data_IF_419151779277
#
_entry.id   IF_419151779277
#
_cell.length_a   1.000
_cell.length_b   1.000
_cell.length_c   1.000
_cell.angle_alpha   90.00
_cell.angle_beta   90.00
_cell.angle_gamma   90.00
#
_symmetry.space_group_name_H-M   'P 1'
#
loop_
_entity.id
_entity.type
_entity.pdbx_description
1 polymer ?
#
# COMPACT_ATOMS: atom_id res chain seq x y z
N UNK A 1 2.38 -21.54 3.67
CA UNK A 1 2.71 -19.85 4.01
C UNK A 1 2.26 -19.19 2.57
N UNK A 2 3.14 -20.17 1.22
CA UNK A 2 3.21 -19.91 -0.23
C UNK A 2 1.68 -20.30 -0.39
N UNK A 3 0.65 -20.86 0.03
CA UNK A 3 -0.70 -21.43 -0.63
C UNK A 3 -1.50 -20.34 0.07
N UNK A 4 -0.94 -20.19 1.29
CA UNK A 4 -2.59 -18.70 1.84
C UNK A 4 -2.07 -17.43 1.03
N UNK A 5 -0.70 -17.00 0.72
CA UNK A 5 -0.21 -16.10 -0.48
C UNK A 5 -0.92 -16.21 -1.81
N UNK A 6 -0.59 -17.32 -2.12
CA UNK A 6 -1.39 -17.84 -3.79
C UNK A 6 -2.82 -17.79 -3.37
N UNK A 7 -3.73 -18.30 -2.70
CA UNK A 7 -5.40 -18.25 -2.23
C UNK A 7 -5.24 -16.47 -2.05
N UNK A 8 -4.95 -15.66 -1.56
CA UNK A 8 -4.70 -14.40 -1.41
C UNK A 8 -4.67 -13.70 -2.56
N UNK A 9 -3.81 -13.73 -3.03
CA UNK A 9 -3.80 -12.94 -4.72
C UNK A 9 -4.60 -13.35 -5.59
N UNK A 10 -5.07 -14.66 -5.72
CA UNK A 10 -6.57 -14.86 -6.23
C UNK A 10 -7.45 -14.45 -6.03
N UNK A 11 -8.00 -13.71 -4.80
CA UNK A 11 -8.62 -13.20 -3.87
C UNK A 11 -8.57 -11.67 -4.30
N UNK A 12 -7.75 -10.95 -4.37
CA UNK A 12 -7.08 -10.03 -4.29
C UNK A 12 -7.34 -9.30 -6.18
N UNK A 13 -6.93 -10.36 -6.97
CA UNK A 13 -7.30 -10.16 -8.30
C UNK A 13 -8.28 -10.24 -8.72
N UNK A 14 -9.62 -10.94 -7.91
CA UNK A 14 -10.81 -10.64 -7.53
C UNK A 14 -11.65 -9.38 -7.40
N UNK A 15 -10.96 -9.04 -6.32
CA UNK A 15 -11.20 -7.26 -5.87
C UNK A 15 -10.84 -6.42 -6.58
N UNK A 16 -10.12 -6.43 -7.20
CA UNK A 16 -9.57 -5.67 -7.97
C UNK A 16 -10.79 -5.66 -9.12
N UNK A 17 -11.09 -6.52 -9.92
CA UNK A 17 -11.96 -6.43 -11.07
C UNK A 17 -13.12 -6.78 -10.55
N UNK A 18 -13.39 -6.27 -9.12
CA UNK A 18 -14.96 -5.66 -8.13
C UNK A 18 -15.24 -4.48 -8.13
N UNK A 19 -13.76 -3.77 -8.10
CA UNK A 19 -13.11 -2.26 -7.59
C UNK A 19 -14.14 -2.04 -6.48
N UNK A 20 -14.38 -3.21 -5.51
CA UNK A 20 -14.67 -3.28 -4.33
C UNK A 20 -14.11 -2.54 -2.92
N UNK A 21 -12.90 -3.55 -2.98
CA UNK A 21 -12.04 -3.38 -1.80
C UNK A 21 -10.67 -2.35 -1.69
N UNK A 22 -10.03 -2.74 -2.80
CA UNK A 22 -9.39 -1.79 -4.03
C UNK A 22 -9.62 -0.26 -4.52
N UNK A 23 -10.64 -0.17 -4.49
CA UNK A 23 -10.76 1.40 -4.79
C UNK A 23 -10.21 2.41 -4.32
N UNK A 24 -9.37 3.60 -4.78
CA UNK A 24 -8.69 4.64 -4.26
C UNK A 24 -9.48 5.07 -3.23
N UNK A 25 -10.86 5.15 -3.63
CA UNK A 25 -11.78 6.18 -2.02
C UNK A 25 -11.31 4.88 -0.95
N UNK A 26 -11.45 3.33 -0.88
CA UNK A 26 -11.59 2.88 0.27
C UNK A 26 -10.15 2.56 0.95
N UNK A 27 -9.10 2.51 -0.07
CA UNK A 27 -7.87 2.15 0.21
C UNK A 27 -7.08 3.69 0.84
N UNK A 28 -8.08 4.62 0.71
CA UNK A 28 -7.29 5.88 0.87
C UNK A 28 -8.32 6.11 2.87
N UNK A 29 -9.55 5.68 2.79
CA UNK A 29 -9.71 5.29 4.57
C UNK A 29 -9.16 4.15 4.85
N UNK A 30 -8.83 3.26 4.47
CA UNK A 30 -7.63 2.10 5.10
C UNK A 30 -6.44 2.72 5.73
N UNK A 31 -5.65 3.56 4.82
CA UNK A 31 -4.39 4.33 5.43
C UNK A 31 -4.76 5.57 4.95
N UNK A 32 -5.24 6.52 6.02
CA UNK A 32 -5.36 8.14 5.34
C UNK A 32 -4.04 8.70 5.14
N UNK A 33 -2.61 8.49 6.01
CA UNK A 33 -1.21 8.74 6.34
C UNK A 33 -0.99 8.52 4.86
N UNK A 34 -0.17 7.47 4.43
CA UNK A 34 0.01 6.18 3.02
C UNK A 34 -0.06 7.13 1.67
N UNK A 35 -1.78 7.91 2.09
CA UNK A 35 -2.14 8.30 1.14
C UNK A 35 -2.18 9.58 0.88
N UNK A 36 -2.05 10.24 1.93
CA UNK A 36 -1.38 11.82 2.05
C UNK A 36 -0.17 11.98 1.68
N UNK A 37 0.94 11.08 2.06
CA UNK A 37 2.30 11.43 1.77
C UNK A 37 2.57 11.05 0.47
N UNK A 38 1.67 10.12 -0.40
CA UNK A 38 2.02 9.46 -1.61
C UNK A 38 1.39 9.78 -3.14
N UNK A 39 0.18 10.31 -2.59
CA UNK A 39 -1.02 10.92 -3.25
C UNK A 39 -1.74 11.98 -2.91
N UNK A 40 -2.11 12.16 -1.73
CA UNK A 40 -2.83 13.29 -1.26
C UNK A 40 -2.23 14.33 -1.60
N UNK A 41 -0.70 15.25 -1.08
CA UNK A 41 -0.04 16.08 -1.44
C UNK A 41 0.30 16.88 -2.74
N UNK A 42 0.14 15.48 -3.63
CA UNK A 42 0.47 16.17 -4.45
C UNK A 42 -0.91 16.25 -5.66
N UNK A 43 -2.02 16.03 -5.37
CA UNK A 43 -3.46 16.57 -6.05
C UNK A 43 -3.75 17.98 -5.68
N UNK A 44 -4.07 18.41 -6.80
CA UNK A 44 -4.85 20.32 -6.82
C UNK A 44 -5.93 19.93 -6.11
N UNK A 45 -6.19 20.95 -5.72
CA UNK A 45 -7.88 21.75 -3.89
C UNK A 45 -8.98 20.81 -5.38
N UNK A 46 -8.79 21.32 -7.02
CA UNK A 46 -9.52 21.16 -8.11
C UNK A 46 -9.89 19.52 -8.24
N UNK A 47 -8.66 18.62 -8.12
CA UNK A 47 -8.89 17.33 -8.42
C UNK A 47 -9.22 16.79 -7.07
N UNK A 48 -9.37 16.89 -5.83
CA UNK A 48 -9.35 16.79 -4.48
C UNK A 48 -11.13 16.76 -4.72
N UNK A 49 -11.58 17.88 -4.75
CA UNK A 49 -13.09 18.16 -5.13
C UNK A 49 -13.69 17.68 -6.11
N UNK A 50 -12.85 17.40 -6.88
CA UNK A 50 -13.78 16.08 -8.07
C UNK A 50 -13.55 14.82 -7.71
N UNK A 51 -12.77 14.08 -6.84
CA UNK A 51 -12.97 13.07 -6.32
C UNK A 51 -14.05 13.00 -5.02
N UNK A 52 -14.12 13.91 -4.40
CA UNK A 52 -14.93 13.95 -3.44
C UNK A 52 -16.30 13.72 -4.17
N UNK A 53 -16.83 14.12 -5.10
CA UNK A 53 -18.10 14.42 -5.87
C UNK A 53 -18.65 13.23 -6.41
N UNK A 54 -17.35 12.01 -6.78
CA UNK A 54 -17.93 10.84 -7.44
C UNK A 54 -18.71 10.37 -6.40
N UNK A 55 -18.61 10.33 -4.89
CA UNK A 55 -19.41 9.76 -3.81
C UNK A 55 -20.69 10.23 -3.55
N UNK A 56 -20.87 11.80 -4.23
CA UNK A 56 -22.21 12.39 -4.33
C UNK A 56 -23.41 11.87 -4.97
N UNK A 57 -23.27 11.49 -6.28
CA UNK A 57 -24.18 11.10 -7.25
C UNK A 57 -25.18 9.98 -6.95
N UNK A 58 -25.27 9.19 -5.58
CA UNK A 58 -26.04 8.54 -5.40
C UNK A 58 -27.05 9.38 -4.38
N UNK A 59 -28.37 8.81 -3.95
CA UNK A 59 -29.49 9.84 -3.57
C UNK A 59 -28.94 9.64 -1.83
N UNK A 60 -27.86 10.98 -2.17
CA UNK A 60 -27.01 11.32 -0.40
C UNK A 60 -28.38 11.98 0.24
N UNK A 61 -28.59 11.12 1.72
CA UNK A 61 -29.17 11.47 2.80
C UNK A 61 -28.70 12.40 3.59
N UNK A 62 -29.03 13.72 4.13
CA UNK A 62 -28.28 14.39 4.62
C UNK A 62 -27.49 13.11 6.15
N UNK A 63 -28.31 12.33 6.40
CA UNK A 63 -27.53 11.48 7.67
C UNK A 63 -26.21 11.05 6.90
N UNK A 64 -26.02 10.87 5.57
CA UNK A 64 -24.63 10.08 5.05
C UNK A 64 -23.52 11.71 4.92
N UNK A 65 -23.89 12.53 4.63
CA UNK A 65 -23.22 13.87 5.10
C UNK A 65 -22.81 13.86 6.48
N UNK A 66 -23.95 13.87 7.40
CA UNK A 66 -23.12 14.15 8.70
C UNK A 66 -21.89 12.60 8.88
N UNK A 67 -22.36 11.45 8.68
CA UNK A 67 -21.30 10.11 8.57
C UNK A 67 -20.53 10.70 7.68
N UNK A 68 -20.27 11.14 7.00
CA UNK A 68 -19.16 11.19 5.85
C UNK A 68 -18.08 12.11 6.40
N UNK A 69 -18.86 13.22 7.08
CA UNK A 69 -17.92 14.64 7.78
C UNK A 69 -17.44 14.02 9.14
N UNK A 70 -18.52 12.98 9.87
CA UNK A 70 -17.43 12.32 10.90
C UNK A 70 -15.99 11.30 10.84
N UNK A 71 -16.73 11.06 9.82
CA UNK A 71 -15.49 9.77 9.40
C UNK A 71 -13.99 10.50 8.93
N UNK A 72 -14.29 12.01 7.75
CA UNK A 72 -13.16 12.39 7.55
C UNK A 72 -12.48 13.34 8.66
N UNK A 73 -13.14 13.50 9.34
CA UNK A 73 -12.64 14.55 10.93
C UNK A 73 -12.07 13.05 11.67
N UNK A 74 -12.86 11.62 12.06
CA UNK A 74 -12.03 10.73 12.06
C UNK A 74 -10.55 10.19 11.56
N UNK A 75 -10.76 10.30 10.38
CA UNK A 75 -9.26 10.07 9.38
C UNK A 75 -7.91 11.57 9.74
N UNK A 76 -8.41 12.20 9.55
CA UNK A 76 -7.90 13.34 9.85
C UNK A 76 -7.15 13.10 11.31
N UNK A 77 -7.90 12.77 12.58
CA UNK A 77 -7.53 12.41 13.65
C UNK A 77 -6.49 11.50 13.95
N UNK A 78 -6.96 10.17 13.28
CA UNK A 78 -5.72 9.49 13.02
C UNK A 78 -4.60 9.58 12.53
N UNK A 79 -4.59 10.00 10.81
CA UNK A 79 -3.53 10.71 10.43
C UNK A 79 -2.69 11.60 11.05
N UNK A 80 -2.74 12.39 11.47
CA UNK A 80 -1.95 13.35 12.76
C UNK A 80 -1.60 12.81 14.04
N UNK A 81 -2.38 11.48 14.25
CA UNK A 81 -1.57 10.77 15.51
C UNK A 81 -0.58 9.72 15.42
N UNK A 82 -0.86 9.26 14.02
CA UNK A 82 0.23 8.66 13.25
C UNK A 82 1.59 8.97 12.68
N UNK A 83 1.59 10.77 12.04
CA UNK A 83 2.38 11.53 11.72
C UNK A 83 3.30 12.05 13.20
N UNK A 84 2.52 12.88 14.33
CA UNK A 84 3.09 12.84 16.14
C UNK A 84 4.23 11.46 16.17
N UNK A 85 3.35 10.63 15.80
CA UNK A 85 4.34 9.00 16.51
C UNK A 85 5.61 8.80 15.22
N UNK A 86 5.43 9.17 14.49
CA UNK A 86 6.42 8.93 13.53
C UNK A 86 7.48 9.89 13.71
N UNK A 87 7.30 11.29 13.75
CA UNK A 87 8.28 12.45 14.22
C UNK A 87 8.91 12.37 15.91
N UNK A 88 7.97 11.15 16.93
CA UNK A 88 8.15 11.15 18.28
C UNK A 88 9.50 10.40 17.92
N UNK A 89 9.42 8.97 17.51
CA UNK A 89 10.56 8.19 16.85
C UNK A 89 11.95 8.49 16.59
N UNK A 90 11.70 9.25 15.73
CA UNK A 90 13.10 10.18 14.98
C UNK A 90 13.68 11.25 16.22
N UNK A 91 12.79 11.87 17.01
CA UNK A 91 13.21 12.89 17.99
C UNK A 91 13.93 12.26 19.20
N UNK A 92 13.70 10.51 19.52
CA UNK A 92 14.21 10.17 20.51
C UNK A 92 15.41 9.53 20.04
N UNK A 93 16.03 9.36 18.63
CA UNK A 93 16.98 8.62 18.08
C UNK A 93 18.32 9.77 17.80
N UNK A 94 18.13 10.94 17.75
CA UNK A 94 18.68 12.42 17.89
C UNK A 94 18.98 12.87 19.42
N UNK A 95 18.80 12.44 20.36
CA UNK A 95 18.95 12.81 21.88
C UNK A 95 19.87 12.05 22.82
N UNK A 96 21.00 11.51 21.68
CA UNK A 96 21.72 10.94 22.31
C UNK A 96 23.50 11.14 22.56
N UNK A 97 23.15 12.74 21.65
CA UNK A 97 24.85 13.12 22.01
C UNK A 97 24.72 15.00 22.19
N UNK A 98 25.07 15.26 23.41
CA UNK A 98 24.92 16.42 24.02
C UNK A 98 25.64 15.75 25.45
N UNK A 99 26.97 15.30 25.76
CA UNK A 99 27.32 15.34 27.34
C UNK A 99 28.20 16.29 27.23
N UNK A 100 27.88 17.34 28.61
CA UNK A 100 28.86 18.15 29.11
C UNK A 100 29.26 19.92 28.60
N UNK A 101 28.25 20.71 28.74
CA UNK A 101 28.60 22.16 28.72
C UNK A 101 28.18 22.56 30.33
N UNK A 102 28.54 22.03 32.27
CA UNK A 102 27.98 22.72 32.57
C UNK A 102 28.82 23.66 33.10
N UNK A 103 28.06 25.22 32.82
CA UNK A 103 28.48 26.27 33.25
C UNK A 103 27.17 26.86 34.40
N UNK A 104 27.68 27.18 35.78
CA UNK A 104 27.50 27.32 36.85
C UNK A 104 26.68 28.93 36.84
N UNK A 105 25.51 28.91 37.22
CA UNK A 105 24.70 30.16 38.14
C UNK A 105 24.36 29.75 39.35
N UNK A 106 24.94 30.80 39.90
CA UNK A 106 24.20 31.20 41.21
C UNK A 106 23.40 31.45 41.51
N UNK A 107 22.44 31.35 42.48
CA UNK A 107 20.58 31.49 42.69
C UNK A 107 20.74 33.33 43.32
N UNK A 108 19.77 34.12 42.52
CA UNK A 108 19.81 35.38 43.12
C UNK A 108 18.26 35.30 43.29
N UNK A 109 17.88 35.26 44.47
CA UNK A 109 16.34 35.69 44.86
C UNK A 109 16.06 37.02 44.65
N UNK A 110 14.58 37.28 44.25
CA UNK A 110 13.70 38.73 44.40
C UNK A 110 13.96 40.24 43.37
N UNK A 111 12.52 39.55 42.68
CA UNK A 111 11.73 40.78 43.20
C UNK A 111 10.56 40.57 42.08
N UNK A 112 9.70 40.82 42.47
CA UNK A 112 7.87 41.43 41.79
C UNK A 112 8.35 41.57 40.23
N UNK A 113 7.49 40.77 39.40
CA UNK A 113 6.55 41.11 38.53
C UNK A 113 5.25 40.44 38.19
N UNK A 114 4.55 40.65 38.90
CA UNK A 114 2.92 40.88 38.73
C UNK A 114 2.55 41.86 37.80
N UNK A 115 2.11 41.33 36.58
CA UNK A 115 2.07 41.94 35.65
C UNK A 115 2.81 41.64 34.19
N UNK A 116 3.39 40.65 34.16
CA UNK A 116 4.14 40.21 33.03
C UNK A 116 3.07 39.23 31.75
N UNK A 117 2.59 39.79 30.75
CA UNK A 117 1.45 39.34 30.42
C UNK A 117 2.14 37.96 29.85
N UNK A 118 2.05 36.84 30.28
CA UNK A 118 2.95 36.02 29.10
C UNK A 118 2.06 35.99 27.78
N UNK A 119 3.09 36.69 26.84
CA UNK A 119 2.70 36.31 25.23
C UNK A 119 2.83 35.08 25.53
N UNK A 120 1.41 34.34 25.28
CA UNK A 120 1.16 33.01 24.61
C UNK A 120 2.15 32.43 23.66
N UNK A 121 3.04 31.96 23.47
CA UNK A 121 3.95 31.63 22.37
C UNK A 121 2.73 30.87 21.78
N UNK A 122 1.97 31.50 20.76
CA UNK A 122 0.66 31.22 19.78
C UNK A 122 2.23 30.14 19.03
N UNK A 123 1.97 29.25 18.93
CA UNK A 123 2.67 27.95 17.87
C UNK A 123 2.01 28.49 16.95
N UNK A 124 3.21 29.15 16.03
CA UNK A 124 2.65 29.91 14.84
C UNK A 124 2.53 28.12 14.15
N UNK A 125 1.96 28.47 13.03
CA UNK A 125 1.36 27.27 12.28
C UNK A 125 2.85 27.63 11.21
N UNK A 126 3.62 26.52 10.96
CA UNK A 126 4.98 26.94 9.99
C UNK A 126 3.85 27.01 8.48
N UNK A 127 4.32 27.89 7.65
CA UNK A 127 3.46 27.98 6.54
C UNK A 127 3.84 26.81 5.92
N UNK A 128 3.01 25.93 5.70
CA UNK A 128 2.22 25.07 4.58
C UNK A 128 3.97 25.03 3.83
N UNK A 129 4.49 24.15 3.56
CA UNK A 129 5.50 24.94 1.90
C UNK A 129 4.55 24.11 1.01
N UNK A 130 5.10 25.32 -0.32
CA UNK A 130 4.31 24.80 -1.47
C UNK A 130 4.63 23.34 -1.94
N UNK A 131 2.80 23.05 -2.29
CA UNK A 131 2.93 21.42 -2.23
C UNK A 131 4.18 21.07 -3.68
N UNK A 132 4.92 20.18 -3.68
CA UNK A 132 6.12 19.79 -4.70
C UNK A 132 5.52 19.92 -6.15
N UNK A 133 6.35 20.58 -7.15
CA UNK A 133 6.39 20.44 -8.28
C UNK A 133 6.44 19.73 -9.05
N UNK A 134 5.80 18.27 -9.04
CA UNK A 134 6.37 16.80 -9.08
C UNK A 134 5.91 16.93 -10.45
N UNK A 135 6.21 15.97 -11.40
CA UNK A 135 5.89 15.71 -13.13
C UNK A 135 4.67 15.10 -13.07
N UNK A 136 4.62 14.86 -14.06
CA UNK A 136 3.38 13.62 -14.24
C UNK A 136 3.32 12.06 -14.31
N UNK A 137 4.67 12.09 -14.79
CA UNK A 137 4.93 10.47 -14.03
C UNK A 137 5.47 10.59 -13.12
N UNK A 138 6.16 11.19 -12.26
CA UNK A 138 6.61 11.10 -10.83
C UNK A 138 5.26 10.81 -9.84
N UNK A 139 3.65 11.86 -10.23
CA UNK A 139 2.84 10.90 -9.65
C UNK A 139 1.83 9.86 -9.98
N UNK A 140 2.84 9.38 -11.49
CA UNK A 140 1.86 8.15 -11.68
C UNK A 140 2.42 7.16 -10.83
N UNK A 141 4.20 7.10 -10.44
CA UNK A 141 4.94 6.36 -10.15
C UNK A 141 4.52 6.33 -8.62
N UNK A 142 4.10 7.66 -7.85
CA UNK A 142 3.78 7.80 -6.54
C UNK A 142 2.13 6.80 -5.99
N UNK A 143 1.34 7.16 -7.38
CA UNK A 143 0.11 6.57 -7.39
C UNK A 143 0.38 4.78 -7.59
N UNK A 144 1.26 4.11 -7.88
CA UNK A 144 1.14 2.94 -8.37
C UNK A 144 2.02 2.23 -7.41
N UNK A 145 2.97 3.02 -6.59
CA UNK A 145 3.40 2.99 -4.89
C UNK A 145 2.64 2.60 -3.92
N UNK A 146 1.64 3.54 -4.27
CA UNK A 146 0.40 3.34 -2.89
C UNK A 146 -0.05 2.32 -3.12
N UNK A 147 -0.73 1.81 -4.40
CA UNK A 147 -1.40 1.08 -4.59
C UNK A 147 -0.85 -0.55 -4.26
N UNK A 148 0.42 -0.43 -4.89
CA UNK A 148 1.21 -1.91 -4.80
C UNK A 148 1.48 -1.96 -3.16
N UNK A 149 1.89 -0.96 -2.34
CA UNK A 149 1.92 -1.18 -0.87
C UNK A 149 0.69 -1.64 -0.15
N UNK A 150 -0.71 -0.78 -0.77
CA UNK A 150 -1.98 -2.00 0.20
C UNK A 150 -1.79 -3.35 -0.54
N UNK A 151 -1.60 -3.52 -1.53
CA UNK A 151 -1.97 -4.30 -2.31
C UNK A 151 -0.66 -5.89 -1.27
N UNK A 152 0.57 -5.37 -1.06
CA UNK A 152 1.33 -5.99 -0.36
C UNK A 152 0.81 -6.39 1.22
N UNK A 153 0.09 -5.12 1.74
CA UNK A 153 0.00 -5.03 3.07
C UNK A 153 -1.46 -6.12 3.18
N UNK A 154 -2.34 -6.57 1.83
CA UNK A 154 -3.60 -7.31 2.01
C UNK A 154 -2.45 -8.64 2.15
N UNK A 155 -1.94 -8.98 1.27
CA UNK A 155 -1.12 -9.98 0.85
C UNK A 155 -0.32 -11.02 2.15
N UNK A 156 0.46 -9.90 3.06
CA UNK A 156 0.86 -9.88 3.94
C UNK A 156 -0.05 -10.67 4.97
N UNK A 157 -1.45 -10.00 4.94
CA UNK A 157 -2.22 -10.07 6.19
C UNK A 157 -2.52 -9.07 7.20
N UNK A 158 -1.66 -8.05 6.80
CA UNK A 158 -1.76 -6.50 7.64
C UNK A 158 -2.95 -5.88 7.69
N UNK A 159 -4.37 -6.01 6.78
CA UNK A 159 -4.95 -5.26 6.84
C UNK A 159 -5.99 -5.60 8.49
N UNK A 160 -6.21 -5.19 9.24
CA UNK A 160 -7.33 -5.50 10.72
C UNK A 160 -8.56 -5.51 9.94
N UNK A 161 -8.72 -4.69 9.31
CA UNK A 161 -10.51 -4.69 8.55
C UNK A 161 -10.92 -5.43 7.82
N UNK A 162 -10.41 -6.10 7.12
CA UNK A 162 -10.30 -6.91 6.10
C UNK A 162 -10.42 -8.77 7.05
N UNK A 163 -11.51 -9.76 7.15
CA UNK A 163 -11.43 -11.27 7.51
C UNK A 163 -10.90 -12.21 6.59
N UNK A 164 -9.47 -12.11 6.74
CA UNK A 164 -8.81 -13.19 6.21
C UNK A 164 -9.30 -14.47 6.14
N UNK A 165 -9.81 -15.14 7.03
CA UNK A 165 -10.66 -16.45 7.27
C UNK A 165 -11.34 -17.14 6.21
N UNK A 166 -12.21 -15.97 5.72
CA UNK A 166 -12.98 -16.30 4.27
C UNK A 166 -12.05 -16.44 3.07
N UNK A 167 -10.70 -15.87 3.10
CA UNK A 167 -9.86 -16.43 1.94
C UNK A 167 -8.99 -17.45 2.11
N UNK A 168 -8.70 -17.38 3.25
CA UNK A 168 -7.31 -18.42 3.99
C UNK A 168 -7.39 -19.67 3.68
N UNK A 169 -8.92 -20.09 4.11
CA UNK A 169 -9.57 -21.43 3.92
C UNK A 169 -10.54 -21.97 3.05
N UNK A 170 -10.17 -20.83 2.16
CA UNK A 170 -10.83 -21.29 0.86
C UNK A 170 -10.07 -21.86 -0.31
N UNK A 171 -10.44 -22.84 -0.44
CA UNK A 171 -9.98 -24.28 -1.90
C UNK A 171 -10.36 -23.85 -2.78
N UNK A 172 -11.29 -23.09 -2.87
CA UNK A 172 -11.76 -22.35 -4.31
C UNK A 172 -11.13 -21.78 -4.90
N UNK A 173 -9.86 -20.80 -4.04
CA UNK A 173 -9.07 -20.04 -4.52
C UNK A 173 -7.87 -20.78 -4.59
N UNK A 174 -7.68 -22.15 -4.65
CA UNK A 174 -6.11 -22.81 -4.78
C UNK A 174 -5.99 -22.81 -6.74
N UNK A 175 -5.13 -22.10 -7.18
CA UNK A 175 -5.12 -22.02 -8.43
C UNK A 175 -4.12 -23.59 -9.10
N UNK A 176 -4.79 -24.34 -8.95
CA UNK A 176 -4.58 -25.68 -9.70
C UNK A 176 -3.77 -25.64 -10.93
N UNK A 177 -4.71 -25.03 -11.83
CA UNK A 177 -3.80 -25.09 -13.26
C UNK A 177 -2.51 -24.64 -12.88
N UNK A 178 -1.99 -23.64 -12.04
CA UNK A 178 -0.92 -22.55 -12.26
C UNK A 178 0.10 -23.86 -11.26
N UNK A 179 -0.10 -24.37 -10.14
CA UNK A 179 0.72 -25.23 -9.74
C UNK A 179 0.64 -26.53 -10.66
N UNK A 180 -0.26 -27.03 -11.53
CA UNK A 180 0.11 -27.82 -12.88
C UNK A 180 0.89 -27.30 -14.01
N UNK A 181 1.11 -26.22 -14.09
CA UNK A 181 2.17 -25.54 -14.85
C UNK A 181 3.38 -25.37 -14.51
N UNK A 182 2.88 -25.17 -13.11
CA UNK A 182 4.87 -25.29 -12.69
C UNK A 182 5.04 -26.22 -12.49
N UNK A 183 4.32 -27.23 -12.22
CA UNK A 183 5.16 -29.03 -11.89
C UNK A 183 5.60 -29.17 -13.22
N UNK A 184 4.95 -28.70 -14.55
CA UNK A 184 4.98 -29.21 -16.05
C UNK A 184 6.24 -28.58 -16.20
N UNK A 185 6.62 -27.22 -16.02
CA UNK A 185 7.55 -26.21 -16.33
C UNK A 185 9.15 -26.75 -15.90
N UNK A 186 9.13 -26.94 -14.05
CA UNK A 186 9.90 -28.00 -13.42
C UNK A 186 10.40 -29.12 -13.96
N UNK A 187 9.21 -29.87 -14.66
CA UNK A 187 9.43 -31.55 -15.49
C UNK A 187 10.52 -30.98 -16.74
N UNK A 188 10.28 -30.24 -17.58
CA UNK A 188 11.02 -29.70 -18.56
C UNK A 188 12.18 -28.95 -17.92
N UNK A 189 12.45 -28.34 -17.61
CA UNK A 189 13.45 -27.87 -16.95
C UNK A 189 14.33 -28.91 -16.34
N UNK A 190 14.07 -30.15 -16.00
CA UNK A 190 15.19 -31.20 -15.64
C UNK A 190 15.22 -32.15 -16.43
N UNK A 191 14.48 -32.14 -17.51
CA UNK A 191 14.92 -32.85 -18.42
C UNK A 191 16.09 -32.26 -20.02
N UNK A 192 17.24 -32.89 -19.75
CA UNK A 192 18.08 -32.84 -20.46
C UNK A 192 17.44 -32.58 -22.24
N UNK A 193 18.09 -31.76 -22.65
CA UNK A 193 17.41 -31.78 -24.06
C UNK A 193 17.99 -32.80 -24.96
N UNK A 194 17.03 -34.11 -25.16
CA UNK A 194 17.78 -35.05 -25.82
C UNK A 194 17.88 -35.12 -27.66
N UNK A 195 19.44 -35.16 -27.69
CA UNK A 195 20.14 -34.58 -28.51
C UNK A 195 19.60 -35.97 -29.44
N UNK A 196 18.64 -35.45 -30.40
CA UNK A 196 18.23 -36.86 -31.71
C UNK A 196 19.25 -36.36 -32.58
N UNK A 197 19.95 -37.50 -32.95
CA UNK A 197 21.42 -37.30 -33.65
C UNK A 197 20.85 -38.02 -34.65
N UNK A 198 20.75 -37.20 -35.79
CA UNK A 198 20.00 -37.20 -36.78
C UNK A 198 21.44 -38.03 -37.70
N UNK A 199 22.29 -38.87 -37.07
CA UNK A 199 23.19 -39.96 -37.82
C UNK A 199 22.68 -40.80 -37.29
N UNK A 200 22.05 -41.33 -38.04
CA UNK A 200 21.33 -43.01 -38.87
C UNK A 200 20.30 -43.03 -39.18
N UNK A 201 19.40 -42.21 -40.13
CA UNK A 201 18.52 -42.80 -41.05
C UNK A 201 19.08 -42.93 -42.12
N UNK A 202 19.95 -43.42 -42.97
CA UNK A 202 20.20 -43.94 -44.42
C UNK A 202 19.85 -45.43 -44.23
N UNK A 203 19.07 -45.51 -45.07
CA UNK A 203 18.50 -46.99 -44.91
C UNK A 203 17.45 -47.89 -44.35
N UNK A 204 15.92 -47.26 -44.96
CA UNK A 204 14.90 -48.48 -44.76
C UNK A 204 13.76 -48.53 -43.93
N UNK A 205 12.58 -48.04 -43.78
CA UNK A 205 11.60 -48.75 -43.01
C UNK A 205 10.35 -47.78 -43.58
N UNK A 206 10.57 -47.37 -45.27
CA UNK A 206 9.00 -46.67 -45.39
C UNK A 206 8.18 -47.90 -46.05
N UNK A 207 8.60 -49.43 -45.85
CA UNK A 207 7.76 -50.38 -46.19
C UNK A 207 6.70 -50.92 -44.79
N UNK A 208 6.78 -50.57 -44.01
CA UNK A 208 6.13 -50.78 -42.78
C UNK A 208 4.64 -49.94 -42.79
N UNK A 209 4.58 -49.23 -43.15
CA UNK A 209 2.87 -48.15 -43.02
C UNK A 209 2.40 -48.48 -43.84
N UNK A 210 2.28 -48.96 -45.61
CA UNK A 210 1.84 -49.27 -46.36
C UNK A 210 0.89 -51.00 -46.15
N UNK A 211 1.91 -51.99 -45.29
CA UNK A 211 0.93 -53.11 -44.83
C UNK A 211 -0.43 -53.19 -44.14
N UNK A 212 -0.33 -51.60 -43.22
CA UNK A 212 -1.37 -51.29 -42.10
C UNK A 212 -2.33 -50.45 -43.26
N UNK A 213 -2.35 -49.71 -44.27
CA UNK A 213 -2.85 -49.23 -44.99
C UNK A 213 -3.68 -50.17 -46.14
N UNK A 214 -3.35 -51.33 -46.03
CA UNK A 214 -3.66 -52.15 -47.34
C UNK A 214 -4.87 -53.07 -47.04
#
# INVERSE_FOLDING_TARGET
HVDVKNRRYAALLQMIAEDSYFSEIEMMKRNPLLYEQLVGQYLTVQEKKERDKYKMDEEVTFVKILMEGIERDNAEIVRKNEEEKEDNQMEEEDDTSDEDSARSLSPVPSTSRWGEFEEDKTHRPKPKSKAPAITAQERLLLKQEFITTMYQNFLDGKDEDFNYDTVDNNSSFDNINEIDHDEEDKYFASEDPEVIDTKDKDESSEDELDIYMS
#
